data_IF_374746985009
#
_entry.id   IF_374746985009
#
_cell.length_a   1.000
_cell.length_b   1.000
_cell.length_c   1.000
_cell.angle_alpha   90.00
_cell.angle_beta   90.00
_cell.angle_gamma   90.00
#
_symmetry.space_group_name_H-M   'P 1'
#
loop_
_entity.id
_entity.type
_entity.pdbx_description
1 polymer ?
#
# COMPACT_ATOMS: atom_id res chain seq x y z
N UNK A 1 -14.88 16.80 -9.83
CA UNK A 1 -14.51 17.74 -8.22
C UNK A 1 -13.55 16.54 -7.19
N UNK A 2 -12.60 16.85 -7.44
CA UNK A 2 -11.71 16.25 -6.57
C UNK A 2 -12.29 16.53 -5.38
N UNK A 3 -12.43 15.33 -4.79
CA UNK A 3 -13.14 15.63 -3.03
C UNK A 3 -12.14 16.39 -2.38
N UNK A 4 -12.53 17.58 -1.53
CA UNK A 4 -11.82 18.89 -0.74
C UNK A 4 -10.95 18.41 0.67
N UNK A 5 -11.26 16.98 1.00
CA UNK A 5 -10.78 16.41 2.04
C UNK A 5 -9.81 15.20 1.44
N UNK A 6 -8.87 14.84 2.50
CA UNK A 6 -7.66 14.41 2.21
C UNK A 6 -8.74 12.98 2.64
N UNK A 7 -7.33 12.25 1.87
CA UNK A 7 -8.14 10.62 2.30
C UNK A 7 -7.34 9.89 3.57
N UNK A 8 -8.24 9.18 3.11
CA UNK A 8 -8.21 8.80 5.18
C UNK A 8 -8.26 7.28 5.47
N UNK A 9 -8.00 6.13 6.38
CA UNK A 9 -7.52 4.84 6.33
C UNK A 9 -7.51 4.11 5.04
N UNK A 10 -8.26 2.44 4.86
CA UNK A 10 -7.85 2.09 3.45
C UNK A 10 -7.42 2.83 2.15
N UNK A 11 -8.35 4.02 1.63
CA UNK A 11 -8.33 4.69 0.64
C UNK A 11 -7.00 5.11 0.29
N UNK A 12 -6.54 5.83 1.88
CA UNK A 12 -5.34 6.91 1.67
C UNK A 12 -3.91 5.82 1.33
N UNK A 13 -4.32 4.25 1.57
CA UNK A 13 -3.06 3.19 1.14
C UNK A 13 -3.25 2.82 0.57
N UNK A 14 -4.47 2.63 -0.33
CA UNK A 14 -4.42 2.12 -1.69
C UNK A 14 -4.38 3.49 -2.68
N UNK A 15 -4.52 4.56 -2.44
CA UNK A 15 -3.97 5.59 -3.20
C UNK A 15 -2.29 6.23 -2.68
N UNK A 16 -2.04 5.88 -1.74
CA UNK A 16 -0.80 6.08 -1.65
C UNK A 16 0.37 4.85 -2.34
N UNK A 17 -0.18 3.81 -2.66
CA UNK A 17 0.51 2.60 -2.96
C UNK A 17 0.39 2.89 -4.92
N UNK A 18 -0.70 3.13 -4.98
CA UNK A 18 -0.86 3.83 -6.69
C UNK A 18 -0.04 4.39 -7.23
N UNK A 19 0.30 5.52 -6.08
CA UNK A 19 1.28 6.30 -6.74
C UNK A 19 2.56 6.68 -6.18
N UNK A 20 2.77 5.02 -5.71
CA UNK A 20 4.09 4.75 -5.15
C UNK A 20 5.45 4.82 -6.27
N UNK A 21 5.02 4.58 -7.70
CA UNK A 21 6.17 4.56 -8.47
C UNK A 21 6.60 6.49 -9.15
N UNK A 22 5.48 7.28 -8.27
CA UNK A 22 5.53 8.63 -8.81
C UNK A 22 6.42 9.28 -7.89
N UNK A 23 6.40 9.07 -6.32
CA UNK A 23 7.04 9.48 -5.68
C UNK A 23 6.08 10.11 -4.45
N UNK A 24 6.74 10.25 -3.44
CA UNK A 24 5.80 10.26 -2.14
C UNK A 24 5.15 12.16 -2.34
N UNK A 25 5.65 13.22 -2.91
CA UNK A 25 5.02 13.96 -3.31
C UNK A 25 3.75 14.47 -4.05
N UNK A 26 4.21 13.30 -5.18
CA UNK A 26 2.92 13.07 -6.32
C UNK A 26 1.58 12.46 -5.78
N UNK A 27 1.93 10.96 -4.61
CA UNK A 27 1.22 10.29 -3.51
C UNK A 27 0.62 11.78 -3.12
N UNK A 28 0.67 12.30 -2.06
CA UNK A 28 0.46 13.14 -1.15
C UNK A 28 -0.50 13.91 -1.89
N UNK A 29 -0.03 14.69 -3.09
CA UNK A 29 -0.96 15.41 -3.43
C UNK A 29 -1.81 15.07 -3.85
N UNK A 30 -1.85 13.83 -4.82
CA UNK A 30 -2.99 13.10 -5.38
C UNK A 30 -4.31 12.44 -3.71
N UNK A 31 -3.86 12.12 -2.69
CA UNK A 31 -4.58 11.80 -1.86
C UNK A 31 -4.94 12.91 -1.04
N UNK A 32 -4.97 14.43 -1.59
CA UNK A 32 -5.50 15.17 -1.04
C UNK A 32 -5.21 16.41 0.08
N UNK A 33 -3.64 15.66 0.45
CA UNK A 33 -2.29 16.27 1.46
C UNK A 33 -1.83 17.34 0.65
N UNK A 34 -1.98 17.51 -0.79
CA UNK A 34 -0.98 18.82 -1.45
C UNK A 34 0.67 18.45 -0.93
N UNK A 35 1.19 19.31 -0.52
CA UNK A 35 2.79 19.16 -0.15
C UNK A 35 2.43 19.21 1.34
N UNK A 36 1.72 18.53 2.26
CA UNK A 36 1.73 18.24 3.32
C UNK A 36 2.53 16.76 3.70
N UNK A 37 3.58 15.98 3.48
CA UNK A 37 3.73 15.61 3.28
C UNK A 37 4.26 14.61 4.76
N UNK A 38 4.53 15.60 6.03
CA UNK A 38 4.53 15.15 7.33
C UNK A 38 3.25 14.64 7.70
N UNK A 39 1.38 15.05 7.09
CA UNK A 39 0.56 14.85 7.67
C UNK A 39 0.27 13.49 6.61
N UNK A 40 0.89 13.68 5.45
CA UNK A 40 0.44 12.33 4.82
C UNK A 40 1.19 11.15 5.51
N UNK A 41 2.09 11.05 5.92
CA UNK A 41 3.40 10.13 6.51
C UNK A 41 2.31 9.34 7.81
N UNK A 42 2.25 10.49 8.81
CA UNK A 42 1.28 10.75 9.99
C UNK A 42 -0.05 9.48 9.55
N UNK A 43 -0.85 10.33 8.91
CA UNK A 43 -1.97 9.43 8.27
C UNK A 43 -1.55 8.15 8.18
N UNK A 44 -0.92 7.82 7.16
CA UNK A 44 -0.08 6.58 6.52
C UNK A 44 -0.57 5.10 7.37
N UNK A 45 0.43 5.73 8.80
CA UNK A 45 0.90 5.23 9.85
C UNK A 45 -0.39 4.24 10.82
N UNK A 46 -0.87 5.50 10.96
CA UNK A 46 -2.49 5.04 11.74
C UNK A 46 -3.19 4.47 10.85
N UNK A 47 -3.79 4.75 9.12
CA UNK A 47 -4.10 3.68 8.83
C UNK A 47 -3.44 2.50 8.44
N UNK A 48 -2.34 2.23 8.66
CA UNK A 48 -1.78 1.34 8.73
C UNK A 48 -2.10 -0.08 9.63
N UNK A 49 -1.92 0.67 11.40
CA UNK A 49 -2.61 0.44 12.41
C UNK A 49 -3.92 -0.08 12.67
N UNK A 50 -5.21 0.60 11.67
CA UNK A 50 -5.83 0.55 11.95
C UNK A 50 -6.38 -0.82 10.85
N UNK A 51 -5.75 -1.07 10.04
CA UNK A 51 -5.57 -2.32 9.87
C UNK A 51 -4.97 -3.49 9.43
N UNK A 52 -4.10 -3.09 10.90
CA UNK A 52 -3.44 -4.30 11.69
C UNK A 52 -2.29 -4.12 10.61
N UNK A 53 -1.54 -3.68 10.32
CA UNK A 53 -0.31 -3.44 9.54
C UNK A 53 0.36 -2.36 9.69
N UNK A 54 2.01 -2.88 10.06
CA UNK A 54 2.82 -1.92 10.74
C UNK A 54 3.48 -1.38 8.91
N UNK A 55 3.02 0.23 8.87
CA UNK A 55 3.19 1.02 7.88
C UNK A 55 4.63 1.62 8.33
N UNK A 56 5.52 1.74 8.36
CA UNK A 56 6.78 3.02 8.56
C UNK A 56 6.85 3.88 8.26
N UNK A 57 6.34 3.99 7.18
CA UNK A 57 6.64 5.10 6.07
C UNK A 57 5.98 5.03 4.53
N UNK A 58 5.85 5.58 3.55
CA UNK A 58 5.64 5.62 2.55
C UNK A 58 6.19 4.53 1.42
N UNK A 59 7.67 4.28 1.66
CA UNK A 59 8.59 3.71 1.13
C UNK A 59 8.56 1.85 1.24
N UNK A 60 8.03 1.67 2.43
CA UNK A 60 7.11 0.71 3.10
C UNK A 60 6.27 0.25 1.58
N UNK A 61 5.39 1.08 1.71
CA UNK A 61 4.20 0.87 0.55
C UNK A 61 4.86 0.13 -1.11
N UNK A 62 5.75 1.31 -1.29
CA UNK A 62 6.29 1.13 -2.06
C UNK A 62 6.95 -0.44 -2.78
N UNK A 63 8.10 -0.70 -1.46
CA UNK A 63 8.33 -2.13 -1.80
C UNK A 63 7.93 -2.86 -1.46
N UNK A 64 6.61 -3.02 -0.48
CA UNK A 64 5.77 -4.15 -0.04
C UNK A 64 5.15 -4.47 -1.60
N UNK A 65 5.41 -3.51 -2.55
CA UNK A 65 4.90 -4.38 -4.22
C UNK A 65 5.06 -6.30 -4.50
N UNK A 66 6.16 -5.82 -3.92
CA UNK A 66 7.15 -7.23 -4.32
C UNK A 66 6.50 -8.62 -3.07
N UNK A 67 6.11 -8.09 -2.03
CA UNK A 67 6.01 -9.43 -1.24
C UNK A 67 4.61 -10.43 -1.52
N UNK A 68 3.63 -10.06 -2.32
CA UNK A 68 2.26 -10.47 -1.81
C UNK A 68 1.30 -11.22 -3.59
N UNK A 69 2.68 -11.81 -4.48
CA UNK A 69 2.70 -12.60 -5.65
C UNK A 69 2.77 -13.97 -5.57
N UNK A 70 3.37 -14.67 -4.11
CA UNK A 70 3.88 -15.73 -3.49
C UNK A 70 2.89 -16.61 -2.82
N UNK A 71 2.11 -16.22 -3.21
CA UNK A 71 1.18 -17.61 -2.33
C UNK A 71 0.18 -18.70 -3.51
N UNK A 72 0.49 -18.69 -4.44
CA UNK A 72 -0.10 -19.82 -5.10
C UNK A 72 1.07 -21.01 -4.51
N UNK A 73 0.80 -21.54 -4.19
CA UNK A 73 1.97 -23.27 -3.56
C UNK A 73 0.83 -23.86 -5.11
N UNK A 74 1.69 -23.77 -6.00
CA UNK A 74 1.02 -25.18 -6.92
C UNK A 74 1.81 -26.32 -5.94
N UNK A 75 0.45 -26.56 -5.39
CA UNK A 75 0.31 -28.26 -4.78
C UNK A 75 0.19 -29.01 -6.77
N UNK A 76 1.61 -29.38 -7.20
CA UNK A 76 1.38 -30.24 -7.86
C UNK A 76 1.26 -32.02 -7.05
N UNK A 77 0.24 -32.44 -7.26
CA UNK A 77 -0.16 -34.18 -6.57
C UNK A 77 1.15 -34.35 -7.11
N UNK A 78 2.63 -34.87 -5.69
CA UNK A 78 3.05 -35.92 -6.16
C UNK A 78 2.52 -37.44 -5.92
N UNK A 79 1.96 -37.96 -6.83
CA UNK A 79 1.24 -39.20 -7.31
C UNK A 79 2.53 -40.04 -7.94
N UNK A 80 3.22 -41.10 -7.12
CA UNK A 80 4.25 -41.68 -7.72
C UNK A 80 3.15 -43.14 -8.35
N UNK A 81 2.88 -42.67 -10.34
CA UNK A 81 2.42 -43.25 -10.45
C UNK A 81 3.62 -44.81 -10.46
N UNK A 82 3.52 -45.73 -9.67
CA UNK A 82 3.70 -47.00 -10.29
C UNK A 82 2.82 -47.47 -11.08
N UNK A 83 3.12 -48.02 -12.09
CA UNK A 83 2.59 -48.89 -12.89
C UNK A 83 3.86 -49.29 -13.44
#
# INVERSE_FOLDING_TARGET
MASSAPLKGSELIDCARANGEQGIEVAAYRCGYGNDLARFEQQLREAGQHIGVEINGFDDLVNNRQGNEQRGVVIAPDTPSQL
#
